data_IF_522655828609
#
_entry.id   IF_522655828609
#
_cell.length_a   1.000
_cell.length_b   1.000
_cell.length_c   1.000
_cell.angle_alpha   90.00
_cell.angle_beta   90.00
_cell.angle_gamma   90.00
#
_symmetry.space_group_name_H-M   'P 1'
#
loop_
_entity.id
_entity.type
_entity.pdbx_description
1 polymer ?
#
# COMPACT_ATOMS: atom_id res chain seq x y z
N UNK A 1 1.08 -26.05 0.53
CA UNK A 1 2.12 -25.89 1.13
C UNK A 1 2.33 -23.96 0.92
N UNK A 2 2.50 -23.27 1.73
CA UNK A 2 3.00 -21.62 1.23
C UNK A 2 4.14 -21.86 1.20
N UNK A 3 4.27 -21.20 -0.19
CA UNK A 3 5.74 -20.60 -0.84
C UNK A 3 6.23 -19.63 -0.09
N UNK A 4 7.39 -19.93 0.66
CA UNK A 4 8.13 -18.94 1.47
C UNK A 4 8.27 -17.37 0.79
N UNK A 5 7.22 -16.68 0.76
CA UNK A 5 7.50 -15.55 -0.28
C UNK A 5 8.81 -14.75 0.46
N UNK A 6 9.90 -14.76 0.15
CA UNK A 6 11.19 -13.87 0.48
C UNK A 6 10.14 -12.33 0.69
N UNK A 7 9.28 -11.67 1.07
CA UNK A 7 8.54 -10.47 1.26
C UNK A 7 9.37 -9.42 1.45
N UNK A 8 10.53 -9.10 0.99
CA UNK A 8 11.60 -7.87 0.68
C UNK A 8 10.82 -6.99 0.66
N UNK A 9 10.68 -5.74 1.91
CA UNK A 9 9.42 -4.75 2.02
C UNK A 9 10.55 -3.73 1.46
N UNK A 10 9.76 -3.00 0.23
CA UNK A 10 10.26 -1.72 -0.47
C UNK A 10 9.75 -0.63 0.26
N UNK A 11 10.54 0.54 0.53
CA UNK A 11 10.26 1.46 0.72
C UNK A 11 10.66 2.62 -0.47
N UNK A 12 9.85 3.89 -0.48
CA UNK A 12 10.02 4.46 -1.39
C UNK A 12 10.53 5.97 -0.77
N UNK A 13 11.59 6.43 -0.77
CA UNK A 13 11.98 8.03 -0.14
C UNK A 13 11.68 9.15 -0.73
N UNK A 14 11.18 10.25 -0.83
CA UNK A 14 11.31 11.74 -1.41
C UNK A 14 12.36 12.44 -0.51
N UNK A 15 13.28 12.64 -0.81
CA UNK A 15 14.43 13.72 -0.53
C UNK A 15 13.99 15.00 -1.34
N UNK A 16 13.36 15.28 -1.88
CA UNK A 16 12.53 16.35 -2.42
C UNK A 16 11.70 16.01 -3.47
N UNK A 17 11.14 17.44 -3.77
CA UNK A 17 9.96 17.41 -5.01
C UNK A 17 10.91 17.03 -6.33
N UNK A 18 9.95 15.41 -6.79
CA UNK A 18 10.23 15.43 -7.64
C UNK A 18 11.60 13.95 -8.23
N UNK A 19 12.17 13.57 -7.00
CA UNK A 19 12.91 12.64 -6.97
C UNK A 19 12.49 11.63 -5.85
N UNK A 20 12.45 10.43 -6.25
CA UNK A 20 11.83 9.26 -5.66
C UNK A 20 13.60 8.34 -5.46
N UNK A 21 13.72 7.68 -4.32
CA UNK A 21 14.44 6.71 -3.90
C UNK A 21 14.07 5.17 -3.32
N UNK A 22 14.43 4.33 -4.27
CA UNK A 22 13.47 3.40 -4.01
C UNK A 22 14.87 2.62 -3.23
N UNK A 23 14.46 1.87 -1.95
CA UNK A 23 15.31 1.07 -0.97
C UNK A 23 14.62 -0.25 -0.44
N UNK A 24 15.51 -0.68 0.24
CA UNK A 24 14.77 -2.31 0.64
C UNK A 24 14.98 -1.90 2.42
N UNK A 25 14.09 -2.54 2.81
CA UNK A 25 14.14 -2.60 4.23
C UNK A 25 13.75 -4.01 4.72
N UNK A 26 14.15 -4.71 5.60
CA UNK A 26 13.83 -6.20 5.90
C UNK A 26 12.56 -6.15 7.53
N UNK A 27 11.67 -5.55 7.05
CA UNK A 27 10.47 -5.44 8.19
C UNK A 27 10.68 -6.62 8.87
N UNK A 28 10.55 -7.76 8.30
CA UNK A 28 10.30 -8.60 9.20
C UNK A 28 11.42 -9.27 10.24
N UNK A 29 12.39 -9.46 9.76
CA UNK A 29 13.59 -8.98 11.02
C UNK A 29 13.76 -8.14 11.79
N UNK A 30 13.31 -6.55 11.30
CA UNK A 30 13.64 -6.00 12.20
C UNK A 30 12.33 -5.30 13.26
N UNK A 31 11.01 -6.22 12.92
CA UNK A 31 10.07 -6.29 13.85
C UNK A 31 9.72 -6.87 14.36
N UNK A 32 10.04 -8.55 13.71
CA UNK A 32 9.73 -9.57 14.79
C UNK A 32 10.82 -10.29 15.28
N UNK A 33 12.46 -10.13 15.00
CA UNK A 33 13.14 -10.42 15.00
C UNK A 33 13.75 -12.06 14.21
N UNK A 34 12.82 -12.58 13.21
CA UNK A 34 13.09 -13.53 12.22
C UNK A 34 14.22 -13.11 12.00
N UNK A 35 15.28 -14.36 12.17
CA UNK A 35 16.25 -14.71 11.38
C UNK A 35 16.16 -15.20 10.17
N UNK A 36 16.06 -14.44 9.30
CA UNK A 36 16.01 -15.21 7.64
C UNK A 36 16.87 -16.07 7.58
N UNK A 37 16.67 -17.17 7.49
CA UNK A 37 17.37 -18.30 6.74
C UNK A 37 18.36 -18.06 5.59
N UNK A 38 19.59 -18.03 6.03
CA UNK A 38 20.48 -17.70 4.36
C UNK A 38 20.57 -16.51 4.25
N UNK A 39 21.60 -16.05 4.68
CA UNK A 39 22.80 -15.27 3.26
C UNK A 39 23.34 -14.24 4.91
N UNK A 40 24.70 -14.70 5.02
CA UNK A 40 26.18 -14.16 5.17
C UNK A 40 25.73 -12.78 4.00
N UNK A 41 26.28 -11.99 4.35
CA UNK A 41 26.69 -10.90 3.89
C UNK A 41 27.31 -9.89 4.50
N UNK A 42 28.87 -9.79 4.41
CA UNK A 42 29.94 -8.61 5.12
C UNK A 42 29.93 -7.77 4.87
N UNK A 43 29.11 -6.75 5.98
CA UNK A 43 29.01 -5.30 5.47
C UNK A 43 30.58 -4.95 5.75
N UNK A 44 31.13 -4.54 4.76
CA UNK A 44 32.30 -3.85 5.07
C UNK A 44 31.72 -2.32 5.68
N UNK A 45 32.93 -1.69 6.49
CA UNK A 45 32.19 -0.55 6.89
C UNK A 45 33.44 0.41 5.95
N UNK A 46 32.90 1.37 5.65
CA UNK A 46 33.64 2.43 5.19
C UNK A 46 33.60 3.87 5.87
N UNK A 47 34.41 4.42 6.44
CA UNK A 47 34.43 5.06 7.28
C UNK A 47 34.55 6.49 6.66
N UNK A 48 34.61 7.49 7.77
CA UNK A 48 34.66 9.01 7.07
C UNK A 48 34.56 9.43 5.08
N UNK A 49 33.72 10.39 5.79
CA UNK A 49 33.79 11.88 6.53
C UNK A 49 32.65 12.61 7.03
N UNK A 50 33.15 13.35 8.10
CA UNK A 50 31.90 14.72 8.77
C UNK A 50 32.68 15.79 7.85
N UNK A 51 31.76 16.58 8.01
CA UNK A 51 31.96 18.03 8.01
C UNK A 51 30.67 18.50 9.00
N UNK A 52 31.13 19.26 9.75
CA UNK A 52 30.49 20.16 11.27
C UNK A 52 29.59 21.33 10.66
N UNK A 53 28.48 21.13 10.54
CA UNK A 53 27.82 22.59 11.12
C UNK A 53 26.11 21.46 11.11
N UNK A 54 25.55 22.08 12.57
CA UNK A 54 24.32 22.12 12.97
C UNK A 54 24.03 21.47 14.06
N UNK A 55 24.45 22.07 15.43
CA UNK A 55 24.39 21.16 16.37
C UNK A 55 23.10 21.47 17.70
N UNK A 56 22.50 22.73 17.48
CA UNK A 56 21.03 22.66 18.07
C UNK A 56 19.66 21.48 17.32
N UNK A 57 19.60 21.27 15.90
CA UNK A 57 18.54 20.93 15.75
C UNK A 57 18.82 19.39 15.47
N UNK A 58 19.78 18.87 16.36
CA UNK A 58 19.62 17.16 16.57
C UNK A 58 19.35 16.84 17.74
N UNK A 59 19.50 17.39 18.54
CA UNK A 59 19.42 17.89 19.77
C UNK A 59 17.54 17.67 20.08
N UNK A 60 17.11 18.38 19.81
CA UNK A 60 15.40 17.83 19.48
C UNK A 60 15.16 16.71 19.24
N UNK A 61 15.55 16.22 18.34
CA UNK A 61 15.57 15.27 17.10
C UNK A 61 15.68 13.49 18.42
N UNK A 62 16.63 14.08 18.83
CA UNK A 62 17.10 12.58 19.33
C UNK A 62 16.75 12.43 20.91
N UNK A 63 16.17 13.77 21.14
CA UNK A 63 15.21 13.99 22.81
C UNK A 63 13.68 13.45 22.68
N UNK A 64 13.36 13.48 21.36
CA UNK A 64 11.58 12.92 20.77
C UNK A 64 11.75 10.90 20.47
N UNK A 65 13.25 10.94 20.27
CA UNK A 65 12.88 9.43 19.88
C UNK A 65 13.47 8.80 21.43
N UNK A 66 14.36 9.48 22.05
CA UNK A 66 14.29 8.94 23.82
C UNK A 66 12.87 8.80 24.29
N UNK A 67 12.03 9.92 24.38
CA UNK A 67 10.89 10.13 24.63
C UNK A 67 9.73 8.30 24.58
N UNK A 68 10.01 7.78 23.36
CA UNK A 68 9.34 6.51 23.11
C UNK A 68 10.02 5.60 23.45
N UNK A 69 11.14 5.58 23.96
CA UNK A 69 12.32 4.37 23.44
C UNK A 69 11.94 2.97 22.41
N UNK A 70 11.85 4.04 21.20
CA UNK A 70 11.84 3.30 19.96
C UNK A 70 13.03 3.03 19.58
N UNK A 71 13.41 2.04 18.42
CA UNK A 71 15.03 1.96 17.47
C UNK A 71 14.55 2.30 16.99
N UNK A 72 15.32 2.97 15.89
CA UNK A 72 15.24 3.70 14.52
C UNK A 72 15.32 2.02 13.20
N UNK A 73 14.50 2.49 12.87
CA UNK A 73 13.98 1.40 11.40
C UNK A 73 15.64 1.78 10.48
N UNK A 74 16.38 0.28 10.27
CA UNK A 74 17.74 0.42 9.62
C UNK A 74 17.01 0.46 8.04
N UNK A 75 17.21 1.27 7.14
CA UNK A 75 16.65 1.36 5.75
C UNK A 75 18.45 1.29 4.48
N UNK A 76 18.26 0.41 3.55
CA UNK A 76 19.31 0.32 2.70
C UNK A 76 19.47 1.29 1.89
N UNK A 77 20.76 1.23 1.52
CA UNK A 77 21.38 2.44 0.47
C UNK A 77 20.43 2.41 -0.57
N UNK A 78 20.02 3.41 -1.17
CA UNK A 78 19.04 3.11 -2.62
C UNK A 78 19.57 2.34 -3.93
N UNK A 79 18.52 1.43 -4.08
CA UNK A 79 18.80 0.55 -5.10
C UNK A 79 18.58 1.21 -6.51
N UNK A 80 17.53 2.24 -6.65
CA UNK A 80 17.34 3.17 -7.76
C UNK A 80 17.29 4.36 -7.27
N UNK A 81 17.16 5.12 -8.19
CA UNK A 81 16.84 6.89 -7.75
C UNK A 81 16.67 7.01 -8.98
N UNK A 82 15.20 7.73 -8.64
CA UNK A 82 14.75 8.59 -10.15
C UNK A 82 14.17 9.61 -9.79
N UNK A 83 14.42 10.76 -10.63
CA UNK A 83 14.04 12.14 -10.94
C UNK A 83 12.48 12.38 -11.83
N UNK A 84 12.61 13.14 -11.99
CA UNK A 84 10.86 13.53 -12.77
C UNK A 84 11.50 14.69 -13.57
N UNK A 85 11.67 14.40 -15.19
CA UNK A 85 11.81 15.13 -15.54
C UNK A 85 10.94 16.42 -15.56
N UNK A 86 11.43 17.57 -15.54
CA UNK A 86 10.69 18.97 -15.51
C UNK A 86 9.17 19.03 -16.46
N UNK A 87 8.54 18.65 -16.12
CA UNK A 87 7.27 19.25 -17.12
C UNK A 87 6.20 19.75 -16.29
N UNK A 88 6.09 21.11 -17.11
CA UNK A 88 5.00 22.65 -16.60
C UNK A 88 5.30 22.19 -14.99
N UNK A 89 6.30 22.21 -14.40
CA UNK A 89 6.46 22.43 -13.01
C UNK A 89 5.61 21.24 -12.12
N UNK A 90 5.34 20.45 -12.33
CA UNK A 90 5.44 18.99 -11.83
C UNK A 90 5.75 18.35 -11.47
N UNK A 91 6.23 17.60 -10.51
CA UNK A 91 7.64 16.92 -10.09
C UNK A 91 6.90 15.73 -9.45
N UNK A 92 5.61 14.88 -10.33
CA UNK A 92 5.10 13.95 -9.03
C UNK A 92 5.78 12.40 -10.10
N UNK A 93 6.27 11.69 -9.27
CA UNK A 93 6.59 10.40 -9.60
C UNK A 93 5.11 9.36 -8.52
N UNK A 94 4.46 8.86 -9.32
CA UNK A 94 3.94 7.64 -8.87
C UNK A 94 4.06 6.05 -8.84
N UNK A 95 4.30 5.42 -7.39
CA UNK A 95 4.91 4.10 -7.27
C UNK A 95 3.47 3.26 -6.98
N UNK A 96 3.38 2.27 -7.43
CA UNK A 96 1.80 1.15 -7.45
C UNK A 96 2.79 -0.30 -7.59
N UNK A 97 2.21 -0.59 -6.34
CA UNK A 97 2.65 -2.21 -5.76
C UNK A 97 1.97 -3.57 -7.27
N UNK A 98 3.02 -4.38 -7.47
CA UNK A 98 2.76 -5.10 -8.12
C UNK A 98 2.49 -6.55 -7.61
N UNK A 99 4.00 -7.02 -7.27
CA UNK A 99 4.23 -8.33 -6.28
C UNK A 99 5.89 -8.53 -6.71
N UNK A 100 6.42 -9.17 -5.97
CA UNK A 100 7.65 -10.11 -5.70
C UNK A 100 8.74 -8.93 -5.56
N UNK A 101 8.38 -8.04 -4.68
CA UNK A 101 9.42 -6.95 -5.38
C UNK A 101 9.66 -6.01 -6.52
N UNK A 102 8.58 -6.41 -7.42
CA UNK A 102 8.32 -5.43 -8.48
C UNK A 102 6.94 -4.49 -8.22
N UNK A 103 8.01 -2.75 -8.73
CA UNK A 103 7.21 -1.87 -8.42
C UNK A 103 6.89 -1.20 -9.82
N UNK A 104 5.84 -0.51 -10.24
CA UNK A 104 5.76 0.30 -11.34
C UNK A 104 5.64 1.89 -11.12
N UNK A 105 6.46 2.03 -12.06
CA UNK A 105 6.41 4.04 -11.70
C UNK A 105 5.90 4.76 -12.64
N UNK A 106 5.22 5.54 -12.41
CA UNK A 106 4.67 6.65 -13.54
C UNK A 106 5.21 7.61 -12.99
N UNK A 107 5.26 8.87 -14.39
CA UNK A 107 5.62 10.44 -14.15
C UNK A 107 4.58 10.98 -14.55
N UNK A 108 4.76 12.17 -13.94
CA UNK A 108 3.87 13.39 -14.42
C UNK A 108 2.87 13.42 -16.07
N UNK A 109 3.85 13.11 -16.85
CA UNK A 109 4.15 12.62 -18.41
C UNK A 109 3.24 11.80 -18.25
N UNK A 110 2.76 10.67 -17.88
CA UNK A 110 2.23 9.01 -17.85
C UNK A 110 3.25 7.90 -18.43
N UNK A 111 4.76 8.57 -18.45
CA UNK A 111 5.19 7.45 -18.66
C UNK A 111 5.64 6.26 -17.78
N UNK A 112 5.72 5.20 -17.94
CA UNK A 112 5.55 4.17 -17.23
C UNK A 112 7.17 3.17 -17.26
N UNK A 113 7.24 3.01 -16.13
CA UNK A 113 8.69 1.85 -16.35
C UNK A 113 8.18 0.86 -15.13
N UNK A 114 8.84 -0.06 -15.31
CA UNK A 114 8.51 -1.60 -14.42
C UNK A 114 9.97 -1.70 -13.95
N UNK A 115 9.82 -1.62 -12.62
CA UNK A 115 11.34 -2.26 -11.82
C UNK A 115 11.06 -3.16 -11.00
N UNK A 116 12.39 -3.91 -11.64
CA UNK A 116 12.31 -4.71 -10.46
C UNK A 116 13.45 -4.62 -9.57
N UNK A 117 13.60 -4.98 -8.74
CA UNK A 117 14.23 -4.41 -7.22
C UNK A 117 15.19 -5.71 -7.03
N UNK A 118 14.90 -6.61 -7.27
CA UNK A 118 15.69 -7.81 -6.93
C UNK A 118 16.83 -8.32 -7.91
N UNK A 119 16.15 -7.75 -9.73
CA UNK A 119 17.22 -8.32 -10.50
C UNK A 119 18.04 -7.22 -10.85
N UNK A 120 17.69 -5.71 -10.21
CA UNK A 120 17.89 -3.97 -10.67
C UNK A 120 17.57 -3.79 -12.13
N UNK A 121 16.64 -4.50 -12.34
CA UNK A 121 16.19 -4.56 -13.85
C UNK A 121 15.18 -3.24 -14.12
N UNK A 122 15.15 -2.50 -15.03
CA UNK A 122 14.08 -1.73 -15.14
C UNK A 122 13.43 -1.58 -17.09
N UNK A 123 12.40 -2.11 -17.30
CA UNK A 123 11.32 -2.49 -18.67
C UNK A 123 10.31 -0.77 -18.59
N UNK A 124 10.31 -0.29 -19.57
CA UNK A 124 9.25 0.39 -20.55
C UNK A 124 7.73 -0.61 -20.20
N UNK A 125 6.86 0.44 -20.09
CA UNK A 125 5.27 -0.33 -20.31
C UNK A 125 4.77 1.09 -20.93
N UNK A 126 3.45 0.50 -21.47
CA UNK A 126 2.45 1.55 -22.06
C UNK A 126 2.60 2.60 -21.24
N UNK A 127 2.45 3.67 -22.05
CA UNK A 127 2.07 5.07 -20.86
C UNK A 127 0.59 4.93 -20.65
N UNK A 128 0.48 5.89 -19.54
CA UNK A 128 -1.13 6.34 -19.23
C UNK A 128 -1.31 7.00 -19.68
N UNK A 129 -3.08 7.07 -20.45
CA UNK A 129 -3.24 8.18 -21.23
C UNK A 129 -3.69 9.17 -21.32
N UNK A 130 -4.03 9.37 -19.96
CA UNK A 130 -3.66 10.96 -19.05
C UNK A 130 -2.83 10.72 -17.67
N UNK A 131 -2.04 11.79 -17.07
CA UNK A 131 -2.06 12.03 -15.62
C UNK A 131 -2.92 11.66 -14.63
N UNK A 132 -2.61 10.78 -13.58
CA UNK A 132 -3.79 10.99 -12.68
C UNK A 132 -3.11 11.60 -11.24
N UNK A 133 -4.00 12.64 -10.36
CA UNK A 133 -3.88 13.92 -10.16
C UNK A 133 -3.19 12.91 -8.30
N UNK A 134 -3.85 11.81 -8.11
CA UNK A 134 -4.32 10.69 -6.91
C UNK A 134 -4.18 9.84 -7.20
N UNK A 135 -3.24 8.90 -7.83
CA UNK A 135 -4.17 7.41 -8.19
C UNK A 135 -3.70 6.16 -6.93
N UNK A 136 -5.16 5.17 -7.35
CA UNK A 136 -4.82 4.41 -6.39
C UNK A 136 -4.84 3.13 -7.52
N UNK A 137 -4.02 1.87 -6.93
CA UNK A 137 -3.10 1.08 -7.91
C UNK A 137 -3.75 -0.25 -6.93
N UNK A 138 -4.51 -1.25 -7.96
CA UNK A 138 -4.83 -3.04 -7.35
C UNK A 138 -4.08 -3.75 -8.17
N UNK A 139 -3.13 -4.59 -8.21
CA UNK A 139 -3.06 -6.55 -9.09
C UNK A 139 -3.80 -7.02 -8.85
N UNK A 140 -4.34 -7.38 -9.66
CA UNK A 140 -5.21 -8.82 -9.86
C UNK A 140 -4.38 -9.69 -10.58
N UNK A 141 -4.12 -10.93 -9.61
CA UNK A 141 -3.30 -12.24 -10.45
C UNK A 141 -4.08 -12.75 -11.64
N UNK A 142 -3.38 -13.00 -12.50
CA UNK A 142 -4.06 -14.12 -13.75
C UNK A 142 -4.01 -15.68 -12.97
N UNK A 143 -5.22 -16.03 -13.03
CA UNK A 143 -5.78 -17.53 -12.70
C UNK A 143 -4.46 -18.74 -12.84
N UNK A 144 -4.15 -18.06 -14.39
CA UNK A 144 -3.13 -19.13 -15.81
C UNK A 144 -1.75 -18.66 -15.55
N UNK A 145 -0.97 -17.91 -14.32
CA UNK A 145 0.10 -17.63 -14.06
C UNK A 145 0.85 -19.26 -14.04
N UNK A 146 1.56 -19.68 -14.85
CA UNK A 146 2.57 -20.82 -14.71
C UNK A 146 3.48 -20.29 -13.42
N UNK A 147 3.47 -21.17 -12.87
CA UNK A 147 4.50 -21.04 -11.59
C UNK A 147 5.79 -20.81 -11.51
N UNK A 148 5.96 -20.45 -13.02
CA UNK A 148 7.59 -19.44 -12.92
C UNK A 148 7.90 -18.26 -12.28
N UNK A 149 9.06 -18.19 -11.45
CA UNK A 149 9.18 -17.43 -10.38
C UNK A 149 9.61 -15.70 -11.05
N UNK A 150 9.45 -16.07 -12.00
CA UNK A 150 10.11 -14.13 -13.18
C UNK A 150 8.35 -13.70 -13.84
N UNK A 151 7.43 -14.61 -13.68
CA UNK A 151 6.11 -14.14 -14.13
C UNK A 151 4.78 -13.68 -13.80
N UNK A 152 5.01 -12.09 -13.00
CA UNK A 152 3.93 -11.90 -12.54
C UNK A 152 2.72 -11.62 -13.42
N UNK A 153 2.10 -12.63 -14.21
CA UNK A 153 1.11 -12.61 -15.14
C UNK A 153 -0.19 -11.80 -13.92
N UNK A 154 -0.53 -11.10 -14.67
CA UNK A 154 -1.88 -10.38 -14.09
C UNK A 154 -2.26 -9.29 -14.89
N UNK A 155 -3.01 -8.51 -14.00
CA UNK A 155 -3.72 -6.95 -14.44
C UNK A 155 -3.32 -6.47 -13.30
N UNK A 156 -2.60 -5.22 -13.88
CA UNK A 156 -2.49 -3.96 -12.86
C UNK A 156 -3.66 -2.56 -13.24
N UNK A 157 -4.40 -2.59 -12.30
CA UNK A 157 -5.52 -1.25 -12.47
C UNK A 157 -4.84 -0.02 -11.94
N UNK A 158 -5.05 0.73 -12.61
CA UNK A 158 -4.43 2.33 -12.08
C UNK A 158 -5.73 2.77 -12.15
N UNK A 159 -6.32 3.30 -11.34
CA UNK A 159 -7.40 4.49 -11.34
C UNK A 159 -7.45 6.13 -10.21
N UNK A 160 -8.07 7.27 -10.84
CA UNK A 160 -8.25 8.27 -10.01
C UNK A 160 -8.90 7.83 -8.56
N UNK A 161 -8.69 8.34 -7.26
CA UNK A 161 -8.82 8.08 -5.81
C UNK A 161 -10.52 9.36 -6.31
N UNK A 162 -10.47 10.32 -7.05
CA UNK A 162 -10.91 11.35 -6.41
C UNK A 162 -11.45 11.72 -8.16
N UNK A 163 -12.27 10.60 -8.72
CA UNK A 163 -12.77 10.91 -10.30
C UNK A 163 -13.72 12.35 -10.38
N UNK A 164 -13.27 12.74 -11.75
CA UNK A 164 -13.98 14.27 -12.12
C UNK A 164 -15.11 13.50 -12.42
N UNK A 165 -16.38 14.18 -12.33
CA UNK A 165 -17.91 13.77 -12.88
C UNK A 165 -17.81 13.79 -14.71
N UNK A 166 -18.08 12.69 -15.32
CA UNK A 166 -18.21 12.04 -16.71
C UNK A 166 -19.46 12.63 -17.04
N UNK A 167 -19.72 13.02 -18.81
CA UNK A 167 -21.02 12.98 -19.30
C UNK A 167 -22.01 11.63 -18.47
N UNK A 168 -23.09 11.71 -18.36
CA UNK A 168 -24.11 11.01 -18.36
C UNK A 168 -24.80 10.57 -19.76
N UNK A 169 -25.01 8.96 -19.58
CA UNK A 169 -25.03 7.92 -20.89
C UNK A 169 -24.27 8.00 -21.70
N UNK A 170 -22.50 8.32 -21.37
CA UNK A 170 -21.60 8.24 -22.16
C UNK A 170 -21.50 6.70 -22.28
N UNK A 171 -20.94 5.87 -22.91
CA UNK A 171 -20.37 4.77 -23.37
C UNK A 171 -18.94 4.77 -23.64
N UNK A 172 -18.37 5.96 -23.96
CA UNK A 172 -17.11 5.55 -23.82
C UNK A 172 -16.18 5.12 -22.89
N UNK A 173 -15.01 4.68 -23.00
CA UNK A 173 -13.87 4.19 -21.85
C UNK A 173 -13.69 5.38 -21.20
N UNK A 174 -13.09 5.67 -20.06
CA UNK A 174 -12.52 6.94 -19.07
C UNK A 174 -11.53 6.54 -18.95
N UNK A 175 -10.66 8.05 -19.20
CA UNK A 175 -9.39 8.19 -19.21
C UNK A 175 -8.56 7.96 -17.74
N UNK A 176 -9.77 8.32 -16.83
CA UNK A 176 -9.46 7.88 -15.28
C UNK A 176 -9.38 6.92 -14.69
N UNK A 177 -9.54 5.02 -15.71
CA UNK A 177 -9.75 4.34 -15.04
C UNK A 177 -8.83 3.38 -16.23
N UNK A 178 -7.60 3.01 -16.06
CA UNK A 178 -6.85 2.12 -16.79
C UNK A 178 -6.75 1.07 -16.38
N UNK A 179 -6.47 -0.08 -17.06
CA UNK A 179 -5.75 -1.61 -16.52
C UNK A 179 -4.58 -1.68 -17.96
N UNK A 180 -3.82 -2.18 -17.13
CA UNK A 180 -2.49 -3.08 -17.78
C UNK A 180 -2.11 -4.46 -17.53
N UNK A 181 -2.50 -5.14 -18.51
CA UNK A 181 -2.67 -6.48 -18.87
C UNK A 181 -1.37 -6.84 -19.07
N UNK A 182 -0.84 -7.98 -18.57
CA UNK A 182 0.32 -9.04 -18.86
C UNK A 182 -0.43 -10.34 -19.95
N UNK A 183 0.31 -10.16 -21.03
CA UNK A 183 0.36 -11.04 -21.99
C UNK A 183 1.70 -11.78 -22.31
N UNK A 184 1.60 -13.03 -22.06
CA UNK A 184 2.72 -13.52 -22.69
C UNK A 184 2.93 -13.12 -24.16
N UNK A 185 4.70 -12.95 -23.89
CA UNK A 185 5.23 -12.58 -25.16
C UNK A 185 5.20 -13.48 -26.29
N UNK A 186 4.56 -13.29 -27.52
CA UNK A 186 4.63 -13.89 -28.83
C UNK A 186 5.82 -13.46 -29.95
N UNK A 187 6.48 -13.91 -29.83
CA UNK A 187 7.50 -13.77 -31.14
C UNK A 187 6.81 -12.58 -32.05
N UNK A 188 6.17 -12.10 -32.04
CA UNK A 188 5.65 -10.77 -32.54
C UNK A 188 5.50 -9.17 -31.87
N UNK A 189 5.19 -9.76 -30.62
CA UNK A 189 5.12 -8.44 -29.32
C UNK A 189 6.61 -8.15 -28.94
N UNK A 190 7.32 -7.18 -29.16
CA UNK A 190 8.22 -7.08 -28.03
C UNK A 190 7.82 -6.75 -26.85
N UNK A 191 6.51 -5.58 -26.31
CA UNK A 191 6.57 -5.47 -25.12
C UNK A 191 5.44 -6.08 -24.38
N UNK A 192 5.34 -7.05 -23.18
CA UNK A 192 3.96 -7.71 -23.11
C UNK A 192 3.01 -7.23 -22.53
N UNK A 193 3.30 -5.73 -22.01
CA UNK A 193 2.13 -5.48 -21.20
C UNK A 193 1.15 -4.65 -22.58
N UNK A 194 -0.14 -4.33 -22.12
CA UNK A 194 -1.25 -3.85 -22.84
C UNK A 194 -2.05 -2.91 -21.96
N UNK A 195 -1.99 -1.54 -22.44
CA UNK A 195 -2.79 -1.00 -21.84
C UNK A 195 -3.99 -0.27 -22.62
N UNK A 196 -5.34 -0.37 -21.61
CA UNK A 196 -6.89 -0.46 -22.13
C UNK A 196 -7.85 0.40 -20.95
N UNK A 197 -8.36 1.21 -21.48
CA UNK A 197 -9.18 2.04 -20.73
C UNK A 197 -10.08 1.13 -20.60
N UNK A 198 -11.09 1.60 -18.89
CA UNK A 198 -11.88 0.90 -18.90
C UNK A 198 -13.33 1.84 -19.01
N UNK A 199 -14.70 1.10 -18.91
CA UNK A 199 -15.89 2.23 -18.17
C UNK A 199 -15.33 2.55 -16.80
N UNK A 200 -15.85 3.82 -16.28
CA UNK A 200 -15.75 4.36 -15.14
C UNK A 200 -17.02 3.69 -14.47
N UNK A 201 -17.25 3.55 -12.67
CA UNK A 201 -18.07 3.44 -12.26
C UNK A 201 -19.30 4.36 -12.12
N UNK A 202 -20.29 4.22 -12.42
CA UNK A 202 -21.65 4.55 -11.90
C UNK A 202 -21.51 6.02 -11.72
N UNK A 203 -21.05 6.00 -10.43
CA UNK A 203 -21.67 7.52 -9.88
C UNK A 203 -20.63 8.08 -10.37
N UNK A 204 -19.59 8.35 -11.12
CA UNK A 204 -18.98 9.29 -11.88
C UNK A 204 -19.83 9.96 -13.00
N UNK A 205 -20.70 9.30 -13.41
CA UNK A 205 -21.54 9.63 -14.72
C UNK A 205 -22.89 9.99 -13.89
N UNK A 206 -23.24 9.76 -12.75
CA UNK A 206 -24.71 10.20 -11.98
C UNK A 206 -24.64 11.52 -11.82
N UNK A 207 -25.24 12.37 -12.02
CA UNK A 207 -25.90 14.05 -12.08
C UNK A 207 -26.04 14.16 -10.53
N UNK A 208 -26.43 13.67 -9.57
CA UNK A 208 -27.06 13.40 -8.58
C UNK A 208 -26.18 13.56 -7.12
N UNK A 209 -25.19 13.04 -7.79
CA UNK A 209 -23.50 12.86 -6.88
C UNK A 209 -22.77 13.84 -7.18
N UNK A 210 -22.42 14.24 -6.04
CA UNK A 210 -21.08 15.07 -6.36
C UNK A 210 -19.94 14.64 -6.04
N UNK A 211 -18.73 14.86 -6.52
CA UNK A 211 -17.43 14.25 -6.81
C UNK A 211 -16.95 13.34 -5.82
N UNK A 212 -17.18 12.38 -5.64
CA UNK A 212 -17.02 11.12 -4.96
C UNK A 212 -15.52 10.80 -5.07
N UNK A 213 -15.28 10.97 -3.65
CA UNK A 213 -13.75 10.19 -3.17
C UNK A 213 -14.02 8.18 -2.84
N UNK A 214 -12.78 8.09 -3.80
CA UNK A 214 -13.07 6.33 -3.10
C UNK A 214 -12.29 6.85 -1.65
N UNK A 215 -13.00 5.71 -0.81
CA UNK A 215 -12.69 5.77 0.63
C UNK A 215 -11.83 4.22 0.88
N UNK A 216 -12.20 3.50 0.23
CA UNK A 216 -11.52 2.18 0.42
C UNK A 216 -11.57 1.09 -0.89
N UNK A 217 -10.80 0.45 -1.61
CA UNK A 217 -10.48 -0.59 -2.22
C UNK A 217 -9.85 -1.99 -1.93
N UNK A 218 -10.53 -2.92 -2.52
CA UNK A 218 -9.53 -4.26 -2.38
C UNK A 218 -10.01 -5.41 -3.47
N UNK A 219 -9.13 -6.21 -3.45
CA UNK A 219 -9.58 -7.11 -4.75
C UNK A 219 -10.42 -8.55 -4.12
N UNK A 220 -11.61 -8.48 -4.53
CA UNK A 220 -12.70 -9.49 -3.84
C UNK A 220 -12.83 -10.77 -4.72
N UNK A 221 -12.16 -11.96 -4.34
CA UNK A 221 -11.96 -12.89 -5.45
C UNK A 221 -11.06 -12.59 -6.93
N UNK A 222 -12.53 -12.69 -7.76
CA UNK A 222 -12.04 -12.25 -9.32
C UNK A 222 -11.72 -10.72 -9.46
N UNK A 223 -12.94 -9.88 -8.08
CA UNK A 223 -13.30 -8.77 -8.82
C UNK A 223 -12.80 -7.49 -8.17
N UNK A 224 -13.18 -6.24 -8.29
CA UNK A 224 -12.19 -4.88 -7.74
C UNK A 224 -13.24 -4.44 -6.84
N UNK A 225 -13.32 -4.56 -5.58
CA UNK A 225 -14.62 -3.51 -4.72
C UNK A 225 -13.80 -2.35 -4.48
N UNK A 226 -14.86 -1.25 -4.69
CA UNK A 226 -14.37 -0.05 -4.27
C UNK A 226 -15.55 0.66 -3.76
N UNK A 227 -15.15 1.34 -2.48
CA UNK A 227 -16.34 1.69 -1.66
C UNK A 227 -16.17 3.46 -1.64
N UNK A 228 -17.14 4.49 -1.63
CA UNK A 228 -16.93 5.52 -1.88
C UNK A 228 -17.11 6.20 -0.24
N UNK A 229 -16.96 7.88 -0.19
CA UNK A 229 -17.57 8.21 0.98
C UNK A 229 -19.35 8.66 1.04
N UNK A 230 -19.98 8.66 0.18
CA UNK A 230 -21.37 8.08 0.42
C UNK A 230 -21.98 7.15 1.00
N UNK A 231 -21.25 5.77 1.02
CA UNK A 231 -21.54 4.46 1.54
C UNK A 231 -22.00 3.63 0.47
N UNK A 232 -21.50 3.93 -1.01
CA UNK A 232 -21.92 3.08 -2.13
C UNK A 232 -20.64 2.30 -2.41
N UNK A 233 -20.93 1.16 -2.55
CA UNK A 233 -20.02 0.11 -2.84
C UNK A 233 -20.46 -0.41 -4.20
N UNK A 234 -19.35 -0.44 -4.88
CA UNK A 234 -19.22 -1.03 -6.45
C UNK A 234 -18.02 -2.68 -6.55
N UNK A 235 -18.63 -3.13 -7.86
CA UNK A 235 -17.69 -4.30 -7.83
C UNK A 235 -17.52 -3.75 -9.42
N UNK A 236 -16.57 -4.05 -9.75
CA UNK A 236 -15.77 -4.50 -11.50
C UNK A 236 -15.08 -6.14 -11.32
N UNK A 237 -16.06 -6.21 -12.56
CA UNK A 237 -15.78 -7.72 -12.71
C UNK A 237 -14.62 -7.99 -13.39
N UNK A 238 -13.49 -8.08 -13.52
CA UNK A 238 -12.62 -8.11 -14.35
C UNK A 238 -12.69 -8.96 -15.53
N UNK A 239 -13.31 -9.75 -15.62
CA UNK A 239 -13.91 -10.48 -16.69
C UNK A 239 -14.57 -10.14 -17.48
N UNK A 240 -15.62 -9.37 -17.80
CA UNK A 240 -16.50 -8.58 -18.14
C UNK A 240 -16.32 -7.02 -18.48
N UNK A 241 -15.43 -6.98 -17.53
CA UNK A 241 -14.60 -5.45 -17.26
C UNK A 241 -16.18 -4.76 -16.93
N UNK A 242 -17.63 -4.96 -16.33
CA UNK A 242 -18.53 -4.44 -16.10
C UNK A 242 -19.10 -3.81 -14.25
N UNK A 243 -19.32 -3.35 -14.34
CA UNK A 243 -19.34 -2.54 -13.18
C UNK A 243 -20.80 -2.70 -12.41
N UNK A 244 -20.65 -3.41 -11.68
CA UNK A 244 -22.50 -3.80 -10.93
C UNK A 244 -22.49 -2.87 -9.52
N UNK A 245 -23.30 -1.87 -9.00
CA UNK A 245 -23.39 -1.42 -7.40
C UNK A 245 -24.18 -2.50 -6.92
N UNK A 246 -23.63 -3.25 -5.67
CA UNK A 246 -23.90 -3.83 -4.74
C UNK A 246 -24.58 -3.50 -3.62
N UNK A 247 -24.88 -2.26 -3.53
CA UNK A 247 -25.71 -1.69 -2.59
C UNK A 247 -25.11 -0.75 -1.71
N UNK A 248 -26.39 -0.39 -0.71
CA UNK A 248 -25.60 0.78 0.26
C UNK A 248 -24.42 0.38 1.81
N UNK A 249 -23.99 -0.86 1.17
CA UNK A 249 -23.13 -1.19 2.82
C UNK A 249 -21.40 -0.72 1.97
N UNK A 250 -21.33 0.50 2.92
CA UNK A 250 -19.70 0.53 3.17
C UNK A 250 -19.04 -0.71 3.52
N UNK A 251 -17.80 -0.60 3.00
CA UNK A 251 -16.40 -1.11 3.30
C UNK A 251 -16.26 -0.49 4.92
N UNK A 252 -16.25 -1.58 6.03
CA UNK A 252 -15.66 -0.73 6.96
C UNK A 252 -13.90 -0.46 6.80
N UNK A 253 -13.11 -0.06 6.36
CA UNK A 253 -11.87 -0.05 5.52
C UNK A 253 -12.22 1.43 5.48
N UNK A 254 -10.68 2.10 5.35
CA UNK A 254 -10.09 3.21 4.73
C UNK A 254 -8.72 2.73 3.88
N UNK A 255 -8.39 3.39 2.47
CA UNK A 255 -7.32 2.73 2.05
C UNK A 255 -7.97 1.91 1.31
N UNK A 256 -6.19 0.58 1.08
CA UNK A 256 -6.11 -0.37 0.10
C UNK A 256 -6.39 -1.73 1.30
N UNK A 257 -7.01 -2.23 0.86
CA UNK A 257 -7.44 -3.73 1.93
C UNK A 257 -6.70 -4.80 0.99
N UNK A 258 -6.28 -5.58 1.71
CA UNK A 258 -5.42 -6.69 1.25
C UNK A 258 -6.07 -8.07 1.75
N UNK A 259 -6.02 -8.60 1.11
CA UNK A 259 -6.61 -10.50 1.02
C UNK A 259 -5.43 -10.90 1.74
N UNK A 260 -5.79 -12.40 2.95
CA UNK A 260 -4.99 -12.92 3.39
C UNK A 260 -4.99 -13.99 3.48
N UNK A 261 -4.86 -15.14 2.96
CA UNK A 261 -5.17 -16.38 2.22
C UNK A 261 -5.07 -17.64 3.33
N UNK A 262 -4.00 -17.21 4.40
CA UNK A 262 -3.40 -18.26 5.77
C UNK A 262 -4.92 -18.02 6.79
N UNK A 263 -5.59 -16.63 6.68
CA UNK A 263 -6.38 -16.41 7.82
C UNK A 263 -8.06 -16.07 6.91
N UNK A 264 -7.82 -16.51 5.60
CA UNK A 264 -9.30 -16.26 5.01
C UNK A 264 -10.01 -15.08 4.98
N UNK A 265 -9.94 -13.98 5.09
CA UNK A 265 -9.96 -12.81 5.52
C UNK A 265 -9.42 -11.30 4.83
N UNK A 266 -10.22 -10.00 4.45
CA UNK A 266 -9.48 -9.14 4.41
C UNK A 266 -9.11 -8.27 5.37
N UNK A 267 -7.96 -7.76 5.27
CA UNK A 267 -7.45 -6.71 6.14
C UNK A 267 -6.93 -5.15 5.65
N UNK A 268 -7.22 -4.37 6.78
CA UNK A 268 -7.54 -3.03 6.48
C UNK A 268 -7.50 -2.51 7.51
N UNK A 269 -7.14 -0.59 7.17
CA UNK A 269 -7.29 -0.18 8.46
C UNK A 269 -8.68 0.61 8.67
N UNK A 270 -9.50 0.51 10.18
CA UNK A 270 -10.89 0.33 10.36
C UNK A 270 -11.33 2.04 9.80
N UNK A 271 -12.23 1.78 8.90
CA UNK A 271 -13.02 3.74 8.58
C UNK A 271 -13.02 4.65 9.66
N UNK A 272 -13.61 3.81 11.07
CA UNK A 272 -13.77 4.70 12.38
C UNK A 272 -12.87 4.74 12.68
N UNK A 273 -12.33 3.44 13.69
CA UNK A 273 -11.18 3.98 14.92
C UNK A 273 -9.68 3.80 13.83
N UNK A 274 -9.62 3.76 12.94
CA UNK A 274 -7.99 3.98 12.13
C UNK A 274 -7.19 2.84 12.77
N UNK A 275 -7.46 1.61 13.02
CA UNK A 275 -6.55 0.66 13.29
C UNK A 275 -6.46 -0.78 12.75
N UNK A 276 -5.88 -1.43 12.80
CA UNK A 276 -6.21 -2.85 12.20
C UNK A 276 -7.07 -3.23 12.66
N UNK A 277 -7.85 -4.11 10.85
CA UNK A 277 -8.89 -4.45 11.15
C UNK A 277 -8.74 -5.62 10.53
N UNK A 278 -9.96 -6.29 10.58
CA UNK A 278 -10.53 -8.00 9.55
C UNK A 278 -11.95 -7.88 9.29
N UNK A 279 -12.38 -8.38 8.22
CA UNK A 279 -13.62 -8.63 7.77
C UNK A 279 -13.49 -9.65 6.72
N UNK A 280 -14.50 -11.02 6.88
CA UNK A 280 -15.24 -11.09 5.49
C UNK A 280 -15.69 -10.37 4.34
N UNK A 281 -15.12 -10.34 3.12
CA UNK A 281 -15.68 -9.63 2.03
C UNK A 281 -16.18 -10.74 0.98
N UNK A 282 -16.33 -12.20 1.51
CA UNK A 282 -16.77 -12.90 0.16
C UNK A 282 -17.85 -12.79 0.36
N UNK A 283 -18.95 -12.81 0.96
CA UNK A 283 -20.58 -13.20 0.58
C UNK A 283 -20.87 -10.90 1.17
N UNK A 284 -21.10 -10.62 0.26
CA UNK A 284 -21.03 -9.37 0.50
C UNK A 284 -23.18 -8.87 0.46
N UNK A 285 -23.27 -9.39 0.14
CA UNK A 285 -25.03 -9.46 0.52
C UNK A 285 -25.75 -8.82 1.47
N UNK A 286 -24.90 -8.40 2.55
CA UNK A 286 -24.73 -7.16 3.55
C UNK A 286 -23.80 -6.49 3.97
N UNK A 287 -23.63 -5.37 4.59
CA UNK A 287 -22.65 -4.67 5.51
C UNK A 287 -21.79 -5.25 6.23
N UNK A 288 -20.69 -5.33 5.30
CA UNK A 288 -19.12 -6.70 6.26
C UNK A 288 -19.06 -6.19 7.62
N UNK A 289 -19.29 -6.87 8.43
CA UNK A 289 -18.78 -6.61 9.73
C UNK A 289 -17.42 -7.00 10.17
N UNK A 290 -16.95 -5.60 10.99
CA UNK A 290 -15.40 -6.20 10.96
C UNK A 290 -15.61 -7.83 12.74
N UNK A 291 -14.52 -8.98 12.01
CA UNK A 291 -14.19 -9.72 12.58
C UNK A 291 -13.01 -9.29 13.46
N UNK A 292 -12.60 -8.32 13.53
CA UNK A 292 -11.35 -7.46 14.46
C UNK A 292 -11.03 -6.45 14.32
N UNK A 293 -11.26 -5.70 15.63
CA UNK A 293 -10.94 -4.03 15.48
C UNK A 293 -9.60 -4.00 16.78
N UNK A 294 -8.30 -3.99 16.68
CA UNK A 294 -7.22 -3.49 17.27
C UNK A 294 -6.28 -2.47 17.05
N UNK A 295 -6.50 -2.08 18.25
CA UNK A 295 -5.37 -0.76 18.01
C UNK A 295 -3.70 -1.24 18.91
N UNK A 296 -3.11 -1.01 17.54
CA UNK A 296 -1.67 -1.33 17.58
C UNK A 296 -1.11 -0.53 18.40
N UNK A 297 -1.53 0.70 17.76
CA UNK A 297 -0.43 1.52 18.51
C UNK A 297 -1.14 2.91 19.30
N UNK A 298 -0.43 3.32 20.26
CA UNK A 298 -0.99 4.72 20.71
C UNK A 298 -0.44 6.17 20.56
N UNK A 299 -0.88 7.12 19.75
CA UNK A 299 -0.77 8.08 19.48
C UNK A 299 -0.20 9.05 20.86
N UNK A 300 1.42 9.63 20.63
CA UNK A 300 1.28 10.58 21.78
C UNK A 300 0.44 11.81 21.30
N UNK A 301 -0.01 12.50 22.72
CA UNK A 301 -0.81 13.94 22.29
C UNK A 301 -0.30 15.05 20.92
N UNK A 302 1.13 14.60 20.98
CA UNK A 302 1.77 15.89 20.21
C UNK A 302 2.00 15.57 19.26
N UNK A 303 1.81 14.38 18.42
CA UNK A 303 1.65 13.51 17.18
C UNK A 303 0.01 13.69 16.39
N UNK A 304 0.79 14.14 15.22
CA UNK A 304 -0.42 14.21 14.30
C UNK A 304 -0.60 13.36 12.97
N UNK A 305 -1.23 12.68 12.62
CA UNK A 305 -1.32 11.60 11.42
C UNK A 305 -1.90 12.83 10.29
N UNK A 306 -0.71 12.99 9.34
CA UNK A 306 -0.66 13.53 7.69
C UNK A 306 -0.88 13.30 7.08
N UNK A 307 -0.67 11.94 6.79
CA UNK A 307 -0.97 10.96 6.05
C UNK A 307 -1.92 10.10 6.02
N UNK A 308 -2.33 9.37 5.37
CA UNK A 308 -3.15 7.91 5.50
C UNK A 308 -2.01 6.72 5.95
N UNK A 309 -2.33 6.18 6.83
CA UNK A 309 -1.52 4.58 7.61
C UNK A 309 -1.91 4.23 6.24
N UNK A 310 -0.28 2.95 6.29
CA UNK A 310 -0.40 2.42 5.22
C UNK A 310 -0.32 0.35 6.14
N UNK A 311 -1.23 -0.23 5.22
CA UNK A 311 -0.58 -1.75 6.18
C UNK A 311 0.14 -2.71 4.49
N UNK A 312 0.75 -3.31 4.84
CA UNK A 312 1.48 -3.98 4.38
C UNK A 312 1.81 -5.53 4.84
N UNK A 313 1.10 -6.58 4.28
CA UNK A 313 1.40 -8.30 4.43
C UNK A 313 2.85 -8.47 4.17
N UNK A 314 3.32 -9.08 5.34
CA UNK A 314 4.82 -9.96 5.72
C UNK A 314 4.74 -11.25 5.52
N UNK A 315 3.41 -11.63 5.55
CA UNK A 315 3.11 -13.28 5.24
C UNK A 315 2.62 -13.96 6.56
N UNK A 316 1.98 -15.07 6.55
CA UNK A 316 1.77 -15.73 7.55
C UNK A 316 1.31 -14.96 8.94
N UNK A 317 0.22 -14.60 9.04
CA UNK A 317 -0.50 -13.31 9.34
C UNK A 317 0.36 -12.05 10.37
N UNK A 318 1.96 -12.17 9.85
CA UNK A 318 2.35 -10.95 10.07
C UNK A 318 1.83 -9.73 9.33
N UNK A 319 2.13 -8.33 9.78
CA UNK A 319 1.76 -7.39 9.28
C UNK A 319 2.55 -6.32 9.58
N UNK A 320 3.23 -5.18 8.52
CA UNK A 320 3.91 -3.97 9.19
C UNK A 320 2.62 -2.99 8.74
N UNK A 321 2.35 -1.75 9.74
CA UNK A 321 1.78 -0.90 9.59
C UNK A 321 2.88 0.64 9.64
N UNK A 322 2.41 0.57 8.69
CA UNK A 322 3.30 2.79 8.52
C UNK A 322 2.49 3.88 8.69
N UNK A 323 2.77 4.67 10.22
CA UNK A 323 1.79 5.59 10.19
C UNK A 323 2.78 6.69 10.37
N UNK A 324 2.13 7.77 9.39
CA UNK A 324 3.07 8.74 8.93
C UNK A 324 2.34 9.81 9.73
N UNK A 325 3.41 10.24 10.67
CA UNK A 325 3.10 11.67 11.81
C UNK A 325 4.05 12.52 11.43
N UNK A 326 3.43 13.99 12.32
CA UNK A 326 4.14 14.74 12.38
C UNK A 326 4.03 15.37 13.64
N UNK A 327 4.58 16.15 14.35
CA UNK A 327 5.49 16.86 15.64
C UNK A 327 5.02 18.39 15.11
N UNK A 328 4.41 19.06 15.76
CA UNK A 328 4.23 20.35 16.07
C UNK A 328 5.05 21.17 17.25
N UNK A 329 4.97 22.39 17.14
CA UNK A 329 5.83 23.62 17.82
C UNK A 329 4.65 23.87 18.67
N UNK A 330 4.57 24.12 20.01
CA UNK A 330 3.47 24.20 21.20
C UNK A 330 3.33 25.86 20.96
N UNK A 331 4.52 26.14 20.89
CA UNK A 331 4.49 27.62 20.75
C UNK A 331 4.55 28.16 19.39
N UNK A 332 4.57 27.79 17.98
CA UNK A 332 4.80 28.74 16.84
C UNK A 332 3.65 27.93 15.89
N UNK A 333 2.94 26.59 16.25
CA UNK A 333 2.04 25.59 15.23
C UNK A 333 2.51 24.90 14.09
N UNK A 334 4.41 25.09 14.11
CA UNK A 334 5.18 24.77 12.93
C UNK A 334 5.35 23.81 13.02
N UNK A 335 5.41 22.52 11.75
CA UNK A 335 5.68 21.29 11.92
C UNK A 335 7.25 21.25 12.08
N UNK A 336 7.58 20.42 13.23
CA UNK A 336 8.94 20.65 13.82
C UNK A 336 9.69 19.20 13.10
N UNK A 337 9.08 18.16 13.32
CA UNK A 337 9.65 17.06 12.43
C UNK A 337 8.44 16.36 11.79
N UNK A 338 8.97 15.39 10.99
CA UNK A 338 8.14 14.05 10.04
C UNK A 338 8.59 12.56 10.57
N UNK A 339 7.77 12.14 10.55
CA UNK A 339 8.34 10.67 11.54
C UNK A 339 7.19 9.27 11.03
N UNK A 340 7.71 8.70 10.39
CA UNK A 340 7.22 7.32 10.21
C UNK A 340 7.28 6.34 11.40
N UNK A 341 6.56 6.03 11.30
CA UNK A 341 6.38 4.81 12.55
C UNK A 341 6.20 3.60 12.10
N UNK A 342 6.78 2.66 11.91
CA UNK A 342 6.52 1.21 11.90
C UNK A 342 6.12 0.20 13.07
N UNK A 343 4.59 -0.68 12.88
CA UNK A 343 4.20 -1.35 13.82
C UNK A 343 3.95 -2.95 13.62
N UNK A 344 5.04 -3.95 13.89
CA UNK A 344 4.76 -5.13 13.69
C UNK A 344 3.62 -5.71 14.48
N UNK A 345 2.43 -6.41 14.11
CA UNK A 345 1.67 -7.28 14.43
C UNK A 345 1.71 -8.35 13.95
N UNK A 346 1.24 -9.54 14.82
CA UNK A 346 0.90 -10.68 14.16
C UNK A 346 -0.49 -11.25 14.66
N UNK A 347 -1.19 -11.59 13.63
CA UNK A 347 -2.91 -12.12 13.60
C UNK A 347 -3.01 -14.28 13.52
N UNK A 348 -3.48 -14.27 14.73
CA UNK A 348 -3.64 -15.79 14.71
C UNK A 348 -5.05 -16.01 14.80
N UNK A 349 -5.41 -17.46 14.23
CA UNK A 349 -6.42 -18.22 15.06
C UNK A 349 -6.44 -18.21 16.40
N UNK A 350 -7.44 -18.07 16.92
CA UNK A 350 -7.19 -18.34 18.52
C UNK A 350 -7.70 -19.59 18.54
N UNK A 351 -6.41 -20.52 19.04
CA UNK A 351 -7.11 -22.07 19.22
C UNK A 351 -7.66 -22.26 20.57
N UNK A 352 -8.88 -22.94 20.28
CA UNK A 352 -9.73 -23.34 21.53
C UNK A 352 -9.31 -24.37 22.52
N UNK A 353 -8.66 -22.99 23.31
CA UNK A 353 -8.19 -24.50 24.51
C UNK A 353 -9.56 -25.80 25.00
N UNK A 354 -9.45 -26.79 24.70
CA UNK A 354 -10.05 -27.96 24.31
C UNK A 354 -10.64 -28.25 25.73
N UNK A 355 -12.19 -27.40 26.05
CA UNK A 355 -13.26 -27.79 26.67
C UNK A 355 -14.56 -28.06 25.71
N UNK A 356 -15.08 -28.99 25.18
CA UNK A 356 -16.32 -29.09 25.07
C UNK A 356 -17.35 -28.85 25.50
N UNK A 357 -18.52 -27.76 24.96
CA UNK A 357 -19.38 -27.44 25.09
C UNK A 357 -20.02 -26.04 24.43
N UNK A 358 -21.01 -26.29 23.30
CA UNK A 358 -21.86 -24.93 23.07
C UNK A 358 -22.01 -24.85 21.63
N UNK A 359 -22.67 -25.60 21.29
CA UNK A 359 -23.62 -24.85 19.82
C UNK A 359 -23.40 -23.52 19.80
N UNK A 360 -22.77 -23.07 18.99
CA UNK A 360 -22.83 -21.42 18.15
C UNK A 360 -21.88 -21.09 17.45
N UNK A 361 -22.79 -20.36 16.44
CA UNK A 361 -22.51 -19.84 15.10
C UNK A 361 -20.60 -19.48 15.54
N UNK A 362 -20.13 -20.35 14.48
CA UNK A 362 -18.79 -20.52 15.00
C UNK A 362 -17.85 -18.97 13.77
N UNK A 363 -18.13 -17.84 15.13
CA UNK A 363 -17.41 -16.72 14.50
C UNK A 363 -15.44 -17.28 14.86
N UNK A 364 -14.77 -16.82 14.00
CA UNK A 364 -13.38 -16.85 13.69
C UNK A 364 -13.32 -16.03 14.76
N UNK A 365 -13.01 -16.66 16.05
CA UNK A 365 -11.68 -15.53 17.14
C UNK A 365 -11.10 -15.27 16.78
N UNK A 366 -9.91 -14.10 16.27
CA UNK A 366 -8.89 -13.59 15.99
C UNK A 366 -8.01 -13.41 17.64
N UNK A 367 -6.86 -13.56 17.54
CA UNK A 367 -5.80 -13.25 18.45
C UNK A 367 -4.83 -12.18 17.95
N UNK A 368 -4.58 -10.88 18.23
CA UNK A 368 -3.37 -10.18 17.95
C UNK A 368 -2.87 -9.56 19.20
N UNK A 369 -1.24 -10.20 18.10
CA UNK A 369 -0.09 -9.99 19.64
C UNK A 369 0.81 -8.74 18.71
N UNK A 370 1.07 -7.81 19.47
CA UNK A 370 1.75 -6.50 19.31
C UNK A 370 3.44 -7.08 19.13
N UNK A 371 4.16 -6.77 18.22
CA UNK A 371 5.57 -6.66 18.07
C UNK A 371 6.06 -5.39 18.21
N UNK A 372 7.47 -5.30 18.08
CA UNK A 372 8.22 -3.74 18.12
C UNK A 372 7.70 -3.01 17.21
N UNK A 373 7.92 -2.19 17.74
CA UNK A 373 8.02 -0.59 17.17
C UNK A 373 9.01 -0.11 16.52
N UNK A 374 9.16 0.22 15.27
CA UNK A 374 10.31 1.18 15.62
C UNK A 374 10.09 2.81 13.84
N UNK A 375 10.83 3.78 14.04
CA UNK A 375 10.83 4.78 13.53
C UNK A 375 11.93 5.41 12.86
N UNK A 376 11.30 6.28 11.56
CA UNK A 376 12.27 6.78 10.85
C UNK A 376 11.87 8.17 11.02
N UNK A 377 12.81 9.09 11.20
CA UNK A 377 13.25 10.65 11.36
C UNK A 377 13.32 11.06 9.98
N UNK A 378 12.69 11.93 9.37
CA UNK A 378 12.47 12.32 7.59
C UNK A 378 13.76 13.25 7.79
N UNK A 379 14.40 13.28 7.87
CA UNK A 379 15.82 14.22 7.53
C UNK A 379 16.29 14.64 6.05
N UNK A 380 15.27 15.42 6.01
CA UNK A 380 15.17 16.21 4.51
C UNK A 380 14.90 15.25 3.46
N UNK A 381 14.63 14.20 4.00
CA UNK A 381 13.82 13.00 2.90
C UNK A 381 12.73 12.49 3.72
N UNK A 382 11.49 12.29 3.14
CA UNK A 382 10.30 11.76 3.57
C UNK A 382 9.96 10.27 2.96
N UNK A 383 9.53 9.17 3.61
CA UNK A 383 9.14 8.04 3.20
C UNK A 383 7.35 8.42 2.38
N UNK A 384 7.20 7.88 1.59
CA UNK A 384 6.19 8.42 0.33
C UNK A 384 5.35 7.03 1.09
N UNK A 385 5.80 5.52 0.91
CA UNK A 385 4.66 4.47 0.53
C UNK A 385 5.84 3.24 1.14
N UNK A 386 5.09 2.66 1.83
CA UNK A 386 5.78 0.81 2.16
C UNK A 386 4.78 0.12 1.30
N UNK A 387 5.80 -0.32 0.96
CA UNK A 387 5.07 -2.14 -0.05
C UNK A 387 5.45 -3.16 0.78
#
# INVERSE_FOLDING_TARGET
MGLSRRLQSLIVESPFVGVKWLRRADLRRQLFNDTAMGSESAVLQDSTSQTLVADANQKSKHALAEALQMERIQISSPIFRFQAAAAQKRYAIDCFHLSDGKLVLADYCGRMFLCDADMRHMATMPNLQKPKLKPISLFVPSANADDHPNNAAGSLYVMESIPNPEKVGSMQPSNQFEVFEYHKPSRTYENPWHCRLLLPPPFVRDPALTPQKISSYAVVGSNICISTLCNDTYFLDTASDTWTEVGKGKLPFYGKVEYVPELKLWFGISSQAKHLAAADLSAMDYQPQLVGDWREFELPPEWLEYRDSQLVNLGLGKFCIARFLETMSMASDETIDRIVVFTGVEVMPAMHDGNCSGSGNGKVKLQMKRHKSRFHVCNGATIDAVF
#
